data_IF_263137534091
#
_entry.id   IF_263137534091
#
_cell.length_a   1.000
_cell.length_b   1.000
_cell.length_c   1.000
_cell.angle_alpha   90.00
_cell.angle_beta   90.00
_cell.angle_gamma   90.00
#
_symmetry.space_group_name_H-M   'P 1'
#
loop_
_entity.id
_entity.type
_entity.pdbx_description
1 polymer ?
#
# COMPACT_ATOMS: atom_id res chain seq x y z
N UNK A 1 -7.61 26.39 13.27
CA UNK A 1 -8.83 25.88 12.40
C UNK A 1 -8.47 24.18 12.36
N UNK A 2 -8.87 23.26 13.09
CA UNK A 2 -8.16 21.85 13.76
C UNK A 2 -9.05 21.18 12.26
N UNK A 3 -10.37 21.42 12.19
CA UNK A 3 -11.37 20.73 11.11
C UNK A 3 -10.62 21.06 10.06
N UNK A 4 -10.20 22.47 9.68
CA UNK A 4 -9.63 22.23 8.10
C UNK A 4 -8.39 21.70 7.64
N UNK A 5 -7.67 21.69 9.04
CA UNK A 5 -6.31 20.34 8.70
C UNK A 5 -6.62 19.55 8.51
N UNK A 6 -7.54 18.82 9.04
CA UNK A 6 -7.67 17.29 9.05
C UNK A 6 -8.20 16.80 7.62
N UNK A 7 -9.33 18.07 6.72
CA UNK A 7 -9.91 18.00 5.95
C UNK A 7 -8.95 17.55 4.57
N UNK A 8 -7.72 18.59 4.78
CA UNK A 8 -6.31 18.87 3.97
C UNK A 8 -5.84 17.41 3.48
N UNK A 9 -5.77 16.92 5.12
CA UNK A 9 -4.72 15.66 5.28
C UNK A 9 -5.39 14.37 4.12
N UNK A 10 -6.99 14.23 4.41
CA UNK A 10 -7.70 13.92 3.59
C UNK A 10 -7.85 13.15 2.32
N UNK A 11 -8.04 15.00 1.94
CA UNK A 11 -7.97 15.04 0.22
C UNK A 11 -6.55 14.66 -0.28
N UNK A 12 -5.43 15.04 0.57
CA UNK A 12 -3.61 14.52 0.31
C UNK A 12 -3.80 13.23 0.17
N UNK A 13 -4.67 12.57 1.45
CA UNK A 13 -4.48 10.84 0.96
C UNK A 13 -5.21 10.28 -0.07
N UNK A 14 -6.19 10.99 -0.42
CA UNK A 14 -7.36 10.60 -1.50
C UNK A 14 -6.27 10.73 -2.64
N UNK A 15 -6.12 11.50 -3.22
CA UNK A 15 -5.15 12.38 -4.52
C UNK A 15 -3.87 11.11 -4.19
N UNK A 16 -2.97 10.64 -2.95
CA UNK A 16 -2.28 9.92 -3.30
C UNK A 16 -2.52 8.34 -3.76
N UNK A 17 -3.92 8.36 -3.40
CA UNK A 17 -4.12 6.90 -3.75
C UNK A 17 -4.82 6.46 -5.08
N UNK A 18 -5.41 8.07 -5.30
CA UNK A 18 -5.47 7.82 -7.27
C UNK A 18 -4.18 7.80 -7.62
N UNK A 19 -3.40 8.49 -7.70
CA UNK A 19 -1.95 8.70 -8.27
C UNK A 19 -1.39 6.76 -8.09
N UNK A 20 -1.59 6.18 -6.97
CA UNK A 20 -0.80 5.38 -6.61
C UNK A 20 -1.23 4.79 -7.80
N UNK A 21 -2.83 4.19 -7.89
CA UNK A 21 -3.37 3.47 -8.11
C UNK A 21 -3.48 3.61 -10.11
N UNK A 22 -3.24 4.74 -10.45
CA UNK A 22 -3.17 4.62 -11.82
C UNK A 22 -1.95 4.43 -12.46
N UNK A 23 -0.70 4.81 -11.58
CA UNK A 23 0.66 4.43 -11.48
C UNK A 23 0.59 2.84 -11.94
N UNK A 24 0.00 2.29 -11.02
CA UNK A 24 0.74 0.64 -10.74
C UNK A 24 -0.42 -0.06 -11.80
N UNK A 25 -1.52 0.65 -12.06
CA UNK A 25 -2.52 -0.11 -12.94
C UNK A 25 -2.86 0.34 -14.53
N UNK A 26 -2.45 1.22 -14.75
CA UNK A 26 -2.85 2.51 -16.13
C UNK A 26 -1.88 2.29 -17.48
N UNK A 27 -1.70 1.85 -18.38
CA UNK A 27 -0.72 1.66 -19.02
C UNK A 27 -1.00 3.16 -19.75
N UNK A 28 0.44 3.69 -19.98
CA UNK A 28 0.39 4.53 -20.68
C UNK A 28 0.60 4.62 -22.25
N UNK A 29 0.00 5.97 -22.86
CA UNK A 29 0.20 5.65 -24.61
C UNK A 29 1.50 5.68 -24.94
N UNK A 30 2.92 5.56 -24.56
CA UNK A 30 3.89 5.39 -24.94
C UNK A 30 4.23 4.12 -24.17
N UNK A 31 4.60 3.15 -25.02
CA UNK A 31 5.30 1.31 -25.13
C UNK A 31 4.05 1.06 -24.72
N UNK A 32 2.78 1.15 -24.15
CA UNK A 32 1.78 0.44 -23.24
C UNK A 32 1.75 -0.05 -21.60
N UNK A 33 3.26 0.23 -21.35
CA UNK A 33 3.93 0.28 -19.91
C UNK A 33 3.20 0.71 -18.33
N UNK A 34 2.77 0.39 -17.30
CA UNK A 34 2.40 0.92 -16.83
C UNK A 34 3.73 1.43 -15.76
N UNK A 35 3.38 2.31 -14.17
CA UNK A 35 4.69 3.28 -14.36
C UNK A 35 5.35 2.36 -13.13
N UNK A 36 5.23 1.09 -12.49
CA UNK A 36 6.31 0.14 -12.27
C UNK A 36 7.04 -0.39 -13.51
N UNK A 37 6.33 -1.01 -14.21
CA UNK A 37 6.98 -1.26 -15.74
C UNK A 37 8.32 0.11 -16.10
N UNK A 38 7.87 1.08 -16.15
CA UNK A 38 8.27 2.17 -16.79
C UNK A 38 9.69 2.21 -15.60
N UNK A 39 9.40 2.34 -14.33
CA UNK A 39 10.59 2.74 -13.78
C UNK A 39 11.26 1.01 -12.95
N UNK A 40 11.25 0.50 -13.73
CA UNK A 40 12.23 -1.17 -14.08
C UNK A 40 12.38 -1.04 -15.16
N UNK A 41 12.18 -0.52 -16.32
CA UNK A 41 13.00 0.12 -17.58
C UNK A 41 13.99 1.21 -17.37
N UNK A 42 13.91 1.96 -16.71
CA UNK A 42 14.73 2.80 -16.41
C UNK A 42 15.70 2.97 -15.41
N UNK A 43 15.60 1.83 -14.42
CA UNK A 43 16.83 1.44 -13.82
C UNK A 43 17.44 0.28 -15.01
N UNK A 44 16.63 -0.53 -15.22
CA UNK A 44 17.76 -1.44 -16.35
C UNK A 44 17.66 -3.10 -15.97
N UNK A 45 17.74 -3.66 -16.72
CA UNK A 45 18.07 -4.60 -16.10
C UNK A 45 18.58 -5.65 -15.33
N UNK A 46 20.01 -5.06 -15.38
CA UNK A 46 21.17 -5.19 -14.74
C UNK A 46 21.01 -5.16 -12.89
N UNK A 47 19.99 -3.67 -12.69
CA UNK A 47 19.95 -3.10 -11.56
C UNK A 47 19.23 -3.89 -10.50
N UNK A 48 19.66 -4.28 -9.77
CA UNK A 48 18.86 -5.36 -8.38
C UNK A 48 18.16 -4.77 -7.71
N UNK A 49 16.94 -3.64 -7.99
CA UNK A 49 15.93 -3.45 -7.88
C UNK A 49 14.67 -3.50 -8.93
N UNK A 50 15.67 -4.49 -10.25
CA UNK A 50 14.59 -4.41 -11.47
C UNK A 50 13.14 -5.25 -11.03
N UNK A 51 13.53 -6.50 -11.05
CA UNK A 51 12.84 -7.86 -10.47
C UNK A 51 11.85 -6.91 -9.18
N UNK A 52 12.28 -6.82 -7.79
CA UNK A 52 11.41 -6.06 -7.16
C UNK A 52 10.60 -5.40 -7.32
N UNK A 53 10.79 -4.28 -8.61
CA UNK A 53 9.79 -3.31 -8.90
C UNK A 53 8.67 -4.21 -9.90
N UNK A 54 9.03 -4.85 -11.06
CA UNK A 54 8.23 -5.11 -11.58
C UNK A 54 7.40 -6.30 -10.92
N UNK A 55 8.21 -6.93 -10.17
CA UNK A 55 7.05 -8.07 -9.43
C UNK A 55 6.02 -7.14 -8.44
N UNK A 56 6.08 -6.30 -8.04
CA UNK A 56 4.96 -5.53 -7.04
C UNK A 56 3.91 -6.17 -7.27
N UNK A 57 3.06 -6.89 -6.20
CA UNK A 57 1.85 -7.33 -6.38
C UNK A 57 0.45 -6.16 -7.25
N UNK A 58 -0.19 -6.06 -7.65
CA UNK A 58 -1.84 -5.32 -7.57
C UNK A 58 -2.29 -5.18 -6.09
N UNK A 59 -2.57 -3.40 -5.86
CA UNK A 59 -2.78 -2.95 -4.61
C UNK A 59 -3.77 -3.80 -4.10
N UNK A 60 -3.95 -4.94 -2.92
CA UNK A 60 -5.41 -5.20 -2.17
C UNK A 60 -5.82 -3.83 -0.93
N UNK A 61 -7.23 -3.88 -1.88
CA UNK A 61 -7.67 -2.25 -1.16
C UNK A 61 -8.78 -2.95 -0.80
N UNK A 62 -9.36 -2.33 0.27
CA UNK A 62 -10.56 -2.67 1.18
C UNK A 62 -10.56 -2.35 2.43
N UNK A 63 -11.49 -3.06 3.21
CA UNK A 63 -12.17 -3.05 4.50
C UNK A 63 -11.06 -3.92 5.43
N UNK A 64 -10.21 -4.00 6.53
CA UNK A 64 -9.69 -4.67 6.79
C UNK A 64 -9.85 -4.74 8.37
N UNK A 65 -9.43 -5.55 9.33
CA UNK A 65 -9.95 -5.52 10.97
C UNK A 65 -8.32 -5.70 11.59
N UNK A 66 -8.31 -5.22 12.20
CA UNK A 66 -6.82 -5.33 13.48
C UNK A 66 -7.09 -6.57 14.43
N UNK A 67 -6.04 -7.21 14.04
CA UNK A 67 -6.01 -8.52 14.43
C UNK A 67 -5.04 -8.50 15.87
N UNK A 68 -3.99 -7.43 15.66
CA UNK A 68 -2.91 -7.42 16.84
C UNK A 68 -1.67 -7.00 16.18
N UNK A 69 -0.88 -6.75 16.59
CA UNK A 69 0.75 -6.83 16.52
C UNK A 69 2.15 -7.43 17.49
N UNK A 70 3.37 -7.39 16.33
CA UNK A 70 3.95 -8.15 17.11
C UNK A 70 5.40 -6.98 17.01
N UNK A 71 6.37 -6.78 16.78
CA UNK A 71 7.68 -5.89 17.50
C UNK A 71 7.67 -5.30 15.37
N UNK A 72 7.52 -6.28 14.95
CA UNK A 72 8.02 -6.03 13.28
C UNK A 72 6.47 -5.63 12.21
N UNK A 73 5.64 -6.23 12.48
CA UNK A 73 4.41 -6.39 11.91
C UNK A 73 3.13 -5.88 12.88
N UNK A 74 1.75 -6.10 11.73
CA UNK A 74 0.52 -5.26 11.84
C UNK A 74 -0.07 -6.46 11.18
N UNK A 75 -1.16 -7.22 12.20
CA UNK A 75 -2.01 -8.35 11.67
C UNK A 75 -2.89 -7.60 11.45
N UNK A 76 -3.46 -8.15 10.05
CA UNK A 76 -4.89 -7.35 9.40
C UNK A 76 -5.45 -8.89 8.77
N UNK A 77 -6.95 -8.35 8.77
CA UNK A 77 -7.67 -9.57 8.09
C UNK A 77 -9.18 -8.80 7.50
N UNK A 78 -8.83 -9.49 5.79
CA UNK A 78 -9.93 -8.47 5.07
C UNK A 78 -10.93 -8.86 5.21
N UNK A 79 -11.80 -8.12 5.82
CA UNK A 79 -12.97 -8.46 5.68
C UNK A 79 -14.01 -9.49 5.00
N UNK A 80 -14.03 -9.33 3.64
CA UNK A 80 -15.04 -9.86 2.79
C UNK A 80 -14.13 -11.25 2.49
N UNK A 81 -13.22 -11.17 1.97
CA UNK A 81 -12.49 -12.30 1.98
C UNK A 81 -11.91 -13.46 3.05
N UNK A 82 -11.61 -13.00 4.05
CA UNK A 82 -11.23 -13.32 5.55
C UNK A 82 -9.64 -14.29 4.95
N UNK A 83 -9.27 -12.92 4.39
CA UNK A 83 -7.92 -13.33 4.18
C UNK A 83 -6.72 -12.13 5.31
N UNK A 84 -5.82 -13.06 5.56
CA UNK A 84 -4.76 -12.22 6.57
C UNK A 84 -3.82 -11.87 6.15
N UNK A 85 -3.04 -10.71 6.44
CA UNK A 85 -1.73 -10.22 6.42
C UNK A 85 -1.20 -9.87 7.60
N UNK A 86 0.51 -10.23 6.80
CA UNK A 86 1.25 -9.56 7.67
C UNK A 86 2.17 -7.83 7.45
N UNK A 87 1.29 -6.92 7.42
CA UNK A 87 1.66 -5.86 7.31
C UNK A 87 2.52 -5.05 7.80
N UNK A 88 3.98 -5.12 7.17
CA UNK A 88 5.08 -4.15 7.87
C UNK A 88 5.27 -2.72 8.72
N UNK A 89 5.69 -3.22 10.07
CA UNK A 89 5.34 -1.58 10.70
C UNK A 89 6.20 -0.10 10.17
N UNK A 90 7.37 -0.58 8.94
CA UNK A 90 8.28 0.34 8.67
C UNK A 90 7.40 1.48 7.28
N UNK A 91 6.19 0.88 7.26
CA UNK A 91 5.43 1.78 5.82
C UNK A 91 4.36 2.05 6.91
N UNK A 92 3.78 1.97 7.69
CA UNK A 92 2.49 2.86 8.56
C UNK A 92 3.03 3.17 9.91
N UNK A 93 3.24 4.32 10.09
CA UNK A 93 4.13 5.49 10.76
C UNK A 93 3.04 5.47 12.14
N UNK A 94 1.84 5.21 11.59
CA UNK A 94 0.49 5.54 12.86
C UNK A 94 0.25 4.60 13.73
N UNK A 95 1.06 3.13 13.73
CA UNK A 95 0.83 1.67 14.22
C UNK A 95 0.89 1.52 15.96
N UNK A 96 1.21 2.68 16.15
CA UNK A 96 0.80 2.89 17.79
C UNK A 96 -0.64 3.84 18.11
N UNK A 97 -1.72 3.81 17.51
CA UNK A 97 -3.15 4.63 17.25
C UNK A 97 -3.82 2.84 17.35
N UNK A 98 -3.14 1.89 17.13
CA UNK A 98 -4.24 0.59 16.77
C UNK A 98 -4.01 -0.21 17.87
N UNK A 99 -5.04 0.45 18.98
CA UNK A 99 -4.94 -0.06 19.96
C UNK A 99 -6.22 -0.83 20.58
N UNK A 100 -7.11 -0.93 20.02
CA UNK A 100 -8.57 -1.78 19.43
C UNK A 100 -8.28 -3.21 18.57
N UNK A 101 -8.62 -4.59 19.23
CA UNK A 101 -8.64 -5.77 18.05
C UNK A 101 -10.00 -5.96 17.62
N UNK A 102 -10.22 -5.82 16.08
CA UNK A 102 -11.28 -5.42 15.13
C UNK A 102 -11.74 -4.45 15.11
N UNK A 103 -10.79 -3.18 15.49
CA UNK A 103 -10.69 -1.61 14.86
C UNK A 103 -11.10 -1.86 13.22
N UNK A 104 -11.48 -1.21 12.51
CA UNK A 104 -12.10 -1.38 11.00
C UNK A 104 -11.03 -0.42 10.51
N UNK A 105 -10.04 -0.83 9.57
CA UNK A 105 -9.36 -0.06 8.86
C UNK A 105 -9.45 -0.49 7.56
N UNK A 106 -9.76 1.51 6.55
CA UNK A 106 -9.62 1.55 5.46
C UNK A 106 -8.77 1.73 4.93
N UNK A 107 -8.04 0.68 4.30
CA UNK A 107 -6.35 0.21 3.69
C UNK A 107 -6.32 -0.06 2.49
N UNK A 108 -5.03 0.15 1.72
CA UNK A 108 -4.28 -0.58 0.64
C UNK A 108 -3.06 -1.43 1.07
N UNK A 109 -2.88 -1.93 0.69
CA UNK A 109 -1.81 -2.67 0.91
C UNK A 109 -1.18 -3.59 -0.33
N UNK A 110 0.19 -3.45 -0.60
CA UNK A 110 1.18 -4.10 -2.14
C UNK A 110 2.08 -5.09 -0.95
N UNK A 111 2.05 -6.24 -2.36
CA UNK A 111 3.55 -6.96 -1.85
C UNK A 111 4.58 -6.21 -2.84
N UNK A 112 5.82 -5.84 -1.83
CA UNK A 112 6.78 -5.54 -2.26
C UNK A 112 7.97 -6.21 -1.53
N UNK A 113 9.09 -7.30 -2.01
CA UNK A 113 10.25 -7.58 -1.91
C UNK A 113 9.95 -8.76 -0.73
N UNK A 114 8.43 -9.53 -0.87
CA UNK A 114 8.37 -10.70 0.43
C UNK A 114 6.95 -10.16 1.33
N UNK A 115 7.59 -8.28 1.67
CA UNK A 115 6.73 -8.42 2.49
C UNK A 115 5.11 -7.63 2.44
N UNK A 116 4.31 -7.39 3.36
CA UNK A 116 2.92 -6.56 2.75
C UNK A 116 3.47 -5.18 3.56
N UNK A 117 3.33 -3.73 2.03
CA UNK A 117 3.25 -2.51 2.59
C UNK A 117 1.83 -1.80 2.57
N UNK A 118 1.69 -0.78 3.69
CA UNK A 118 0.90 -0.09 3.56
C UNK A 118 0.55 0.89 2.36
#
# INVERSE_FOLDING_TARGET
>A
NKQKSVDKDREALLFYDVMDNFMNTSSTSLLAMTGKEWAAELLGENHPLYKDIINISPKVKGFFLYKGQDKNNIFIEHIASKRKFEMTKKSFEHYNDLKKIDTILLIGIVKWRGEWWF
#
